data_IF_322173975683
#
_entry.id   IF_322173975683
#
_cell.length_a   1.000
_cell.length_b   1.000
_cell.length_c   1.000
_cell.angle_alpha   90.00
_cell.angle_beta   90.00
_cell.angle_gamma   90.00
#
_symmetry.space_group_name_H-M   'P 1'
#
loop_
_entity.id
_entity.type
_entity.pdbx_description
1 polymer ?
#
# COMPACT_ATOMS: atom_id res chain seq x y z
N UNK A 1 -8.87 -20.90 -10.51
CA UNK A 1 -8.07 -19.95 -10.33
C UNK A 1 -7.20 -19.48 -8.87
N UNK A 2 -6.32 -19.22 -9.16
CA UNK A 2 -5.43 -18.46 -8.21
C UNK A 2 -5.87 -17.54 -7.41
N UNK A 3 -6.51 -17.59 -5.97
CA UNK A 3 -6.87 -16.50 -5.48
C UNK A 3 -5.99 -15.67 -4.88
N UNK A 4 -4.83 -14.70 -5.98
CA UNK A 4 -4.03 -14.05 -5.48
C UNK A 4 -3.95 -12.96 -6.59
N UNK A 5 -2.96 -11.93 -6.28
CA UNK A 5 -2.83 -10.46 -6.81
C UNK A 5 -1.51 -10.28 -7.49
N UNK A 6 -1.23 -10.62 -8.97
CA UNK A 6 -0.07 -10.23 -9.44
C UNK A 6 0.60 -8.77 -9.19
N UNK A 7 1.83 -8.61 -9.58
CA UNK A 7 2.13 -6.97 -9.22
C UNK A 7 1.72 -5.95 -10.32
N UNK A 8 1.64 -6.55 -11.47
CA UNK A 8 0.84 -5.13 -12.14
C UNK A 8 -0.35 -4.94 -11.74
N UNK A 9 -1.33 -5.74 -11.20
CA UNK A 9 -2.72 -5.62 -11.11
C UNK A 9 -2.73 -5.27 -9.31
N UNK A 10 -1.91 -5.21 -8.36
CA UNK A 10 -1.78 -4.75 -7.41
C UNK A 10 -1.65 -2.90 -7.39
N UNK A 11 -0.48 -2.82 -8.74
CA UNK A 11 -0.13 -1.38 -8.93
C UNK A 11 -1.07 -0.90 -9.56
N UNK A 12 -2.44 -1.47 -10.29
CA UNK A 12 -3.93 -0.55 -10.59
C UNK A 12 -4.69 -0.86 -9.68
N UNK A 13 -4.44 -1.37 -8.78
CA UNK A 13 -5.93 -2.11 -7.55
C UNK A 13 -5.24 -0.46 -6.99
N UNK A 14 -3.98 -0.28 -6.93
CA UNK A 14 -3.79 0.92 -5.48
C UNK A 14 -4.13 2.13 -6.39
N UNK A 15 -3.81 2.48 -7.60
CA UNK A 15 -4.07 3.64 -8.17
C UNK A 15 -5.90 3.99 -8.26
N UNK A 16 -6.43 2.74 -8.71
CA UNK A 16 -7.82 3.11 -8.73
C UNK A 16 -8.36 3.34 -7.54
N UNK A 17 -7.97 2.67 -6.37
CA UNK A 17 -8.91 2.82 -5.27
C UNK A 17 -8.38 3.96 -4.14
N UNK A 18 -6.78 3.95 -4.57
CA UNK A 18 -6.07 4.73 -2.95
C UNK A 18 -5.68 6.12 -3.86
N UNK A 19 -6.44 6.95 -5.00
CA UNK A 19 -5.65 7.73 -5.62
C UNK A 19 -4.98 9.30 -4.91
N UNK A 20 -5.92 9.92 -4.06
CA UNK A 20 -5.58 10.79 -2.44
C UNK A 20 -4.63 10.07 -1.71
N UNK A 21 -4.41 9.10 -1.23
CA UNK A 21 -3.10 8.57 -0.47
C UNK A 21 -1.42 8.46 -1.41
N UNK A 22 -1.81 8.15 -2.49
CA UNK A 22 -1.12 8.14 -3.36
C UNK A 22 -0.67 9.39 -4.02
N UNK A 23 -1.38 10.63 -4.05
CA UNK A 23 -1.23 11.95 -4.55
C UNK A 23 -0.44 12.38 -2.95
N UNK A 24 -0.87 12.15 -1.94
CA UNK A 24 0.14 12.36 -1.12
C UNK A 24 1.71 12.01 -0.57
N UNK A 25 1.98 10.93 -1.23
CA UNK A 25 3.10 9.99 -0.72
C UNK A 25 3.93 11.05 -2.13
N UNK A 26 3.43 11.08 -3.42
CA UNK A 26 4.03 11.84 -4.43
C UNK A 26 4.23 12.94 -4.17
N UNK A 27 3.72 14.18 -3.51
CA UNK A 27 3.98 15.20 -3.19
C UNK A 27 5.04 15.60 -1.78
N UNK A 28 5.03 14.24 -1.21
CA UNK A 28 6.28 14.42 -0.26
C UNK A 28 7.32 13.53 -0.86
N UNK A 29 7.71 13.48 -2.13
CA UNK A 29 8.43 12.82 -2.33
C UNK A 29 8.79 11.39 -1.89
N UNK A 30 7.74 10.62 -1.79
CA UNK A 30 7.54 9.08 -1.75
C UNK A 30 6.91 8.27 -2.66
N UNK A 31 8.27 7.61 -3.29
CA UNK A 31 7.07 6.46 -3.79
C UNK A 31 7.01 5.45 -3.22
N UNK A 32 5.68 5.44 -2.90
CA UNK A 32 4.95 4.65 -2.53
C UNK A 32 5.11 3.04 -3.57
N UNK A 33 4.33 3.01 -4.52
CA UNK A 33 4.32 1.79 -5.80
C UNK A 33 5.98 0.97 -6.17
N UNK A 34 6.83 2.34 -5.53
CA UNK A 34 8.05 1.29 -6.54
C UNK A 34 8.79 0.45 -5.49
N UNK A 35 8.12 -0.34 -4.16
CA UNK A 35 8.23 -1.27 -3.68
C UNK A 35 7.30 -2.18 -2.37
N UNK A 36 6.44 -1.80 -3.00
CA UNK A 36 5.28 -1.86 -1.80
C UNK A 36 4.88 -3.55 -2.11
N UNK A 37 5.25 -3.97 -3.35
CA UNK A 37 5.02 -5.32 -3.79
C UNK A 37 5.35 -5.90 -3.08
N UNK A 38 7.11 -6.24 -3.40
CA UNK A 38 8.33 -6.77 -2.77
C UNK A 38 7.94 -6.30 -0.96
N UNK A 39 7.75 -5.83 -0.56
CA UNK A 39 7.47 -5.24 0.92
C UNK A 39 6.59 -5.65 1.44
N UNK A 40 5.47 -6.33 0.58
CA UNK A 40 4.15 -6.62 1.18
C UNK A 40 4.01 -8.25 0.76
N UNK A 41 4.87 -9.37 -0.47
CA UNK A 41 4.62 -10.35 -0.82
C UNK A 41 6.27 -11.09 0.24
N UNK A 42 5.56 -11.60 1.22
CA UNK A 42 6.51 -11.87 2.56
C UNK A 42 6.68 -13.33 2.38
N UNK A 43 6.26 -13.71 1.49
CA UNK A 43 6.70 -15.40 1.31
C UNK A 43 7.60 -15.55 0.20
N UNK A 44 7.53 -14.91 -0.93
CA UNK A 44 8.64 -14.53 -2.05
C UNK A 44 7.79 -15.41 -2.97
N UNK A 45 6.63 -15.49 -3.31
CA UNK A 45 5.68 -16.59 -4.42
C UNK A 45 5.70 -15.60 -5.75
N UNK A 46 5.81 -14.43 -5.48
CA UNK A 46 5.65 -13.51 -6.60
C UNK A 46 4.06 -13.26 -6.52
N UNK A 47 3.13 -12.92 -5.54
CA UNK A 47 1.71 -13.07 -5.37
C UNK A 47 1.52 -12.13 -4.61
N UNK A 48 0.19 -11.74 -4.07
CA UNK A 48 -0.39 -10.86 -3.31
C UNK A 48 -1.60 -12.00 -2.44
N UNK A 49 -1.31 -13.09 -1.34
CA UNK A 49 -2.42 -13.21 -0.99
C UNK A 49 -3.22 -12.38 -0.55
N UNK A 50 -4.53 -12.89 0.27
CA UNK A 50 -5.48 -12.36 1.32
C UNK A 50 -4.66 -11.99 2.67
N UNK A 51 -3.86 -12.58 3.15
CA UNK A 51 -3.20 -11.79 4.48
C UNK A 51 -2.61 -10.59 4.28
N UNK A 52 -1.32 -10.91 2.97
CA UNK A 52 -0.54 -10.08 2.25
C UNK A 52 -1.33 -9.01 2.20
N UNK A 53 -2.12 -9.22 1.25
CA UNK A 53 -3.37 -7.62 0.49
C UNK A 53 -3.71 -6.59 2.01
N UNK A 54 -4.30 -7.94 3.11
CA UNK A 54 -5.08 -7.01 4.12
C UNK A 54 -3.74 -6.24 5.02
N UNK A 55 -2.34 -7.01 5.17
CA UNK A 55 -1.63 -6.48 5.97
C UNK A 55 -0.86 -5.15 5.00
N UNK A 56 -1.20 -4.75 3.66
CA UNK A 56 -1.36 -3.26 2.83
C UNK A 56 -2.47 -2.80 3.34
N UNK A 57 -3.48 -3.17 3.32
CA UNK A 57 -4.29 -2.33 4.10
C UNK A 57 -4.66 -1.46 5.00
N UNK A 58 -3.87 -2.35 6.35
CA UNK A 58 -3.49 -1.93 7.59
C UNK A 58 -2.89 -0.83 7.51
N UNK A 59 -1.24 -0.85 6.65
CA UNK A 59 -0.39 0.42 6.73
C UNK A 59 -1.22 1.28 5.88
N UNK A 60 -2.05 1.36 4.94
CA UNK A 60 -2.99 2.59 4.48
C UNK A 60 -3.85 3.09 5.52
N UNK A 61 -4.66 2.40 6.42
CA UNK A 61 -5.85 2.51 7.16
C UNK A 61 -5.07 2.91 8.39
N UNK A 62 -3.80 2.63 8.73
CA UNK A 62 -2.90 3.23 10.03
C UNK A 62 -2.57 4.74 9.35
N UNK A 63 -2.31 4.70 8.38
CA UNK A 63 -1.94 6.27 8.11
C UNK A 63 -2.93 7.21 7.77
N UNK A 64 -4.26 6.69 7.37
CA UNK A 64 -5.27 7.73 7.77
C UNK A 64 -5.96 8.16 8.89
N UNK A 65 -5.68 6.75 10.17
CA UNK A 65 -6.02 7.10 11.22
C UNK A 65 -5.14 8.11 11.64
N UNK A 66 -3.91 8.00 11.70
CA UNK A 66 -2.96 9.23 12.13
C UNK A 66 -3.13 10.54 11.33
N UNK A 67 -3.46 10.71 9.97
CA UNK A 67 -3.76 11.91 9.60
C UNK A 67 -5.39 12.10 10.20
N UNK A 68 -6.46 11.31 10.60
CA UNK A 68 -7.16 12.11 11.49
C UNK A 68 -6.87 12.51 13.03
N UNK A 69 -5.56 12.29 13.48
CA UNK A 69 -5.54 13.25 14.57
C UNK A 69 -4.36 14.29 14.10
N UNK A 70 -4.00 14.50 12.83
CA UNK A 70 -3.71 15.75 12.17
C UNK A 70 -2.41 15.54 11.68
N UNK A 71 -1.76 14.43 11.80
CA UNK A 71 -0.37 14.20 11.07
C UNK A 71 -1.04 14.50 9.26
N UNK A 72 0.57 14.17 8.41
CA UNK A 72 0.07 14.73 7.12
C UNK A 72 0.29 13.07 6.72
N UNK A 73 -0.73 12.98 5.65
CA UNK A 73 -0.90 12.01 5.19
C UNK A 73 0.24 11.22 4.17
N UNK A 74 0.64 9.85 4.05
CA UNK A 74 1.44 9.14 3.97
C UNK A 74 2.95 9.79 4.57
N UNK A 75 3.09 9.72 6.35
CA UNK A 75 3.78 9.60 6.83
C UNK A 75 4.75 8.73 7.46
N UNK A 76 4.38 7.51 7.01
CA UNK A 76 5.15 6.60 6.95
C UNK A 76 5.15 5.61 8.21
N UNK A 77 3.88 5.01 8.30
CA UNK A 77 3.66 3.99 9.55
C UNK A 77 4.90 2.73 9.35
N UNK A 78 6.42 2.74 9.99
CA UNK A 78 6.75 1.44 10.03
C UNK A 78 6.46 1.39 11.53
N UNK A 79 5.54 0.66 11.69
CA UNK A 79 5.83 0.19 13.07
C UNK A 79 5.51 -1.09 13.16
#
# INVERSE_FOLDING_TARGET
PDDTIEKEALLQLLKDNFPNFLSACEKRGRHYLSNIFEKKDKNKDQKIDFSEFLSLLADIASDYHNHSHGEELCSGGNK
#
